data_IF_090392269532
#
_entry.id   IF_090392269532
#
_cell.length_a   1.000
_cell.length_b   1.000
_cell.length_c   1.000
_cell.angle_alpha   90.00
_cell.angle_beta   90.00
_cell.angle_gamma   90.00
#
_symmetry.space_group_name_H-M   'P 1'
#
loop_
_entity.id
_entity.type
_entity.pdbx_description
1 polymer ?
#
# COMPACT_ATOMS: atom_id res chain seq x y z
N UNK A 1 1.95 18.55 -0.47
CA UNK A 1 3.14 18.08 -0.28
C UNK A 1 3.10 16.48 0.47
N UNK A 2 3.53 15.20 -0.34
CA UNK A 2 3.13 13.61 0.61
C UNK A 2 3.70 13.25 1.28
N UNK A 3 3.26 12.73 2.52
CA UNK A 3 4.14 12.16 3.90
C UNK A 3 5.52 11.63 3.15
N UNK A 4 6.21 11.43 4.05
CA UNK A 4 7.41 10.24 3.52
C UNK A 4 6.49 8.31 3.58
N UNK A 5 5.36 8.55 4.62
CA UNK A 5 4.85 6.86 4.13
C UNK A 5 4.16 7.05 3.10
N UNK A 6 3.64 8.03 2.59
CA UNK A 6 2.91 8.31 1.50
C UNK A 6 3.51 8.32 0.02
N UNK A 7 4.65 8.70 -0.06
CA UNK A 7 5.88 8.46 -1.21
C UNK A 7 6.55 7.25 -1.15
N UNK A 8 6.60 6.13 0.20
CA UNK A 8 7.07 5.36 0.22
C UNK A 8 6.24 3.99 -0.57
N UNK A 9 4.49 4.38 -0.15
CA UNK A 9 3.85 3.43 -0.09
C UNK A 9 3.49 3.42 -1.79
N UNK A 10 3.34 4.85 -2.56
CA UNK A 10 3.09 5.03 -4.08
C UNK A 10 4.17 4.97 -5.01
N UNK A 11 5.67 4.71 -4.40
CA UNK A 11 6.96 4.05 -5.11
C UNK A 11 6.37 2.41 -5.32
N UNK A 12 6.27 1.63 -4.08
CA UNK A 12 5.75 0.35 -3.98
C UNK A 12 4.62 0.21 -5.55
N UNK A 13 3.64 0.59 -4.94
CA UNK A 13 2.80 0.77 -5.96
C UNK A 13 3.19 0.65 -7.48
N UNK A 14 3.91 1.67 -7.88
CA UNK A 14 4.57 1.66 -9.12
C UNK A 14 5.38 0.90 -9.89
N UNK A 15 5.64 0.03 -8.49
CA UNK A 15 6.83 -0.84 -9.69
C UNK A 15 5.52 -2.01 -9.95
N UNK A 16 4.62 -2.38 -9.46
CA UNK A 16 3.42 -3.47 -9.57
C UNK A 16 2.50 -3.17 -8.37
N UNK A 17 1.01 -3.44 -9.01
CA UNK A 17 -0.34 -3.36 -8.06
C UNK A 17 0.07 -4.31 -6.54
N UNK A 18 -0.45 -4.08 -6.02
CA UNK A 18 -0.42 -3.99 -4.52
C UNK A 18 -1.26 -4.26 -3.50
N UNK A 19 -1.62 -5.84 -2.82
CA UNK A 19 -2.58 -5.54 -1.40
C UNK A 19 -1.57 -4.85 -0.49
N UNK A 20 -2.47 -4.25 1.00
CA UNK A 20 -1.86 -3.79 2.20
C UNK A 20 -0.91 -4.98 2.58
N UNK A 21 -1.04 -6.59 2.75
CA UNK A 21 -0.57 -7.36 3.08
C UNK A 21 1.17 -7.79 2.60
N UNK A 22 1.05 -6.93 0.90
CA UNK A 22 2.11 -7.40 0.03
C UNK A 22 3.03 -6.18 0.47
N UNK A 23 1.99 -5.11 0.78
CA UNK A 23 2.84 -3.45 0.71
C UNK A 23 3.85 -3.68 2.03
N UNK A 24 3.01 -4.13 3.58
CA UNK A 24 3.49 -4.33 4.77
C UNK A 24 5.05 -5.37 4.69
N UNK A 25 4.90 -6.42 3.60
CA UNK A 25 5.80 -7.38 3.52
C UNK A 25 7.17 -7.16 3.16
N UNK A 26 7.10 -6.43 1.87
CA UNK A 26 7.77 -5.31 1.20
C UNK A 26 8.64 -4.42 2.02
N UNK A 27 8.03 -3.73 3.03
CA UNK A 27 8.77 -3.10 3.99
C UNK A 27 9.34 -3.72 4.66
N UNK A 28 8.83 -4.51 5.20
CA UNK A 28 10.10 -5.43 6.08
C UNK A 28 11.01 -6.09 5.42
N UNK A 29 10.79 -6.72 4.55
CA UNK A 29 11.83 -7.35 3.32
C UNK A 29 12.91 -5.82 3.15
N UNK A 30 13.08 -4.72 2.56
CA UNK A 30 13.40 -3.59 2.62
C UNK A 30 14.45 -3.14 3.83
N UNK A 31 13.58 -3.75 5.13
CA UNK A 31 14.30 -2.75 5.87
C UNK A 31 14.30 -1.91 6.72
N UNK A 32 12.85 -0.81 6.24
CA UNK A 32 12.66 0.34 6.44
C UNK A 32 12.19 0.38 7.67
N UNK A 33 11.79 -0.69 8.46
CA UNK A 33 12.22 -0.13 10.08
C UNK A 33 12.74 0.17 11.06
N UNK A 34 14.27 -0.30 10.22
CA UNK A 34 15.63 -0.02 10.85
C UNK A 34 15.95 1.68 10.77
N UNK A 35 15.46 2.46 9.83
CA UNK A 35 15.74 3.83 9.62
C UNK A 35 14.23 4.36 9.67
N UNK A 36 13.31 4.01 9.30
CA UNK A 36 12.03 4.41 9.34
C UNK A 36 10.88 3.64 9.80
N UNK A 37 10.71 3.92 11.09
CA UNK A 37 9.43 2.83 11.82
C UNK A 37 8.22 3.46 11.12
N UNK A 38 6.99 2.45 10.53
CA UNK A 38 5.80 2.70 10.34
C UNK A 38 5.21 1.28 10.64
N UNK A 39 4.22 1.64 11.37
CA UNK A 39 3.30 0.44 12.25
C UNK A 39 2.45 0.69 11.11
N UNK A 40 1.50 -0.71 11.00
CA UNK A 40 0.59 -1.63 10.04
C UNK A 40 -0.54 -0.24 9.90
N UNK A 41 -0.70 0.26 10.81
CA UNK A 41 -1.87 0.96 11.13
C UNK A 41 -1.71 2.22 10.36
N UNK A 42 -0.57 2.61 9.96
CA UNK A 42 -0.17 3.70 9.58
C UNK A 42 -0.23 3.35 7.43
N UNK A 43 0.28 2.40 7.87
CA UNK A 43 -0.08 1.91 5.98
C UNK A 43 -1.63 1.80 5.92
N UNK A 44 -2.62 1.27 6.44
CA UNK A 44 -3.55 1.00 6.01
C UNK A 44 -4.49 2.63 5.81
N UNK A 45 -4.04 3.52 7.03
CA UNK A 45 -4.49 4.55 7.07
C UNK A 45 -3.60 5.95 5.63
N UNK A 46 -2.48 5.27 5.48
CA UNK A 46 -2.25 6.33 4.39
C UNK A 46 -2.83 5.43 2.56
N UNK A 47 -3.30 4.67 2.99
CA UNK A 47 -3.84 3.90 1.47
C UNK A 47 -4.94 4.49 1.50
N UNK A 48 -5.92 4.73 2.47
CA UNK A 48 -7.17 5.46 2.37
C UNK A 48 -6.94 6.59 2.03
N UNK A 49 -6.01 7.63 2.37
CA UNK A 49 -5.83 8.93 2.26
C UNK A 49 -5.65 9.15 0.86
N UNK A 50 -4.61 7.93 0.20
CA UNK A 50 -4.18 8.05 -1.05
C UNK A 50 -5.18 7.59 -2.43
N UNK A 51 -6.44 6.61 -1.79
CA UNK A 51 -7.03 6.78 -2.72
C UNK A 51 -8.43 7.50 -2.88
N UNK A 52 -8.06 8.64 -1.61
CA UNK A 52 -9.40 9.10 -1.27
C UNK A 52 -9.01 10.34 -2.36
N UNK A 53 -8.04 10.98 -2.81
CA UNK A 53 -6.87 11.80 -3.31
C UNK A 53 -6.57 11.34 -4.69
N UNK A 54 -7.23 10.25 -5.13
CA UNK A 54 -7.71 9.59 -6.10
C UNK A 54 -5.88 9.55 -6.79
N UNK A 55 -4.49 9.41 -6.01
CA UNK A 55 -3.61 8.58 -6.46
C UNK A 55 -3.86 7.17 -6.97
N UNK A 56 -4.23 6.54 -6.20
CA UNK A 56 -4.51 5.09 -6.49
C UNK A 56 -6.24 4.67 -5.92
N UNK A 57 -6.16 2.94 -6.71
CA UNK A 57 -7.73 2.97 -6.77
C UNK A 57 -7.56 1.58 -6.16
N UNK A 58 -8.41 0.71 -5.75
CA UNK A 58 -8.34 -0.33 -5.21
C UNK A 58 -9.58 -1.40 -5.84
N UNK A 59 -9.13 -2.51 -6.44
CA UNK A 59 -9.52 -3.13 -7.28
C UNK A 59 -9.85 -4.61 -5.88
N UNK A 60 -11.30 -5.44 -5.98
CA UNK A 60 -11.30 -6.19 -5.00
C UNK A 60 -11.39 -7.50 -6.01
N UNK A 61 -10.33 -8.39 -5.33
CA UNK A 61 -10.06 -9.95 -6.30
C UNK A 61 -10.76 -10.67 -5.29
N UNK A 62 -11.41 -11.95 -5.90
CA UNK A 62 -11.77 -13.19 -5.28
C UNK A 62 -11.29 -14.08 -5.85
N UNK A 63 -10.39 -14.98 -4.55
CA UNK A 63 -9.77 -16.19 -5.17
C UNK A 63 -10.61 -17.24 -3.93
N UNK A 64 -11.35 -17.95 -5.12
CA UNK A 64 -11.95 -19.24 -4.39
C UNK A 64 -12.34 -18.97 -3.14
N UNK A 65 -12.09 -19.97 -1.98
CA UNK A 65 -12.74 -19.46 -0.77
C UNK A 65 -11.65 -18.95 0.17
N UNK A 66 -10.79 -17.90 -0.30
CA UNK A 66 -10.17 -16.85 0.73
C UNK A 66 -11.16 -15.33 0.53
N UNK A 67 -10.44 -14.80 1.77
CA UNK A 67 -11.21 -13.72 1.72
C UNK A 67 -11.00 -12.78 0.48
N UNK A 68 -11.80 -11.71 0.53
CA UNK A 68 -11.78 -10.91 -0.42
C UNK A 68 -10.06 -9.87 -0.82
N UNK A 69 -9.48 -9.82 -1.34
CA UNK A 69 -8.34 -8.88 -1.75
C UNK A 69 -8.68 -7.93 -2.22
N UNK A 70 -8.04 -6.77 -1.55
CA UNK A 70 -8.02 -5.19 -2.41
C UNK A 70 -7.02 -5.09 -2.84
N UNK A 71 -6.31 -4.86 -4.20
CA UNK A 71 -5.59 -4.60 -4.97
C UNK A 71 -5.58 -3.26 -4.99
N UNK A 72 -4.24 -2.58 -4.85
CA UNK A 72 -4.47 -1.19 -4.84
C UNK A 72 -3.33 -0.77 -6.19
N UNK A 73 -3.94 -0.08 -6.81
CA UNK A 73 -2.58 0.44 -8.73
C UNK A 73 -3.01 1.97 -8.46
N UNK A 74 -2.05 2.16 -9.28
CA UNK A 74 -1.90 3.75 -9.55
C UNK A 74 -2.62 4.08 -10.25
N UNK A 75 -3.24 5.61 -9.77
CA UNK A 75 -3.84 6.22 -11.19
C UNK A 75 -3.51 6.96 -11.81
N UNK A 76 -3.27 7.15 -13.28
CA UNK A 76 -3.12 7.41 -14.27
C UNK A 76 -3.04 8.86 -14.37
#
# INVERSE_FOLDING_TARGET
MLSKSATMLLGLINQRPLNPYEIIKQLQIMNVHRWYNIANSTVYATLKVLEKKEYIYGSVEKDGNMPDKTIYSLTD
#
